data_IF_765478389457
#
_entry.id   IF_765478389457
#
_cell.length_a   1.000
_cell.length_b   1.000
_cell.length_c   1.000
_cell.angle_alpha   90.00
_cell.angle_beta   90.00
_cell.angle_gamma   90.00
#
_symmetry.space_group_name_H-M   'P 1'
#
loop_
_entity.id
_entity.type
_entity.pdbx_description
1 polymer ?
#
# COMPACT_ATOMS: atom_id res chain seq x y z
N UNK A 1 29.07 -22.44 -33.94
CA UNK A 1 29.41 -21.27 -34.69
C UNK A 1 29.41 -20.43 -33.45
N UNK A 2 30.47 -19.67 -33.04
CA UNK A 2 30.95 -19.03 -31.98
C UNK A 2 30.56 -17.66 -32.73
N UNK A 3 29.89 -16.68 -31.86
CA UNK A 3 30.01 -15.68 -32.16
C UNK A 3 30.79 -14.60 -31.11
N UNK A 4 32.23 -14.53 -31.32
CA UNK A 4 32.91 -13.18 -30.70
C UNK A 4 32.17 -11.98 -30.80
N UNK A 5 32.07 -11.73 -29.61
CA UNK A 5 31.60 -10.07 -29.24
C UNK A 5 32.38 -9.08 -29.13
N UNK A 6 32.43 -8.39 -29.92
CA UNK A 6 33.77 -7.54 -29.65
C UNK A 6 33.43 -5.70 -29.22
N UNK A 7 33.71 -5.76 -28.51
CA UNK A 7 33.60 -4.26 -27.52
C UNK A 7 34.54 -3.59 -28.18
N UNK A 8 33.55 -2.50 -28.66
CA UNK A 8 33.69 -1.22 -29.75
C UNK A 8 33.73 -0.01 -28.31
N UNK A 9 34.70 0.52 -27.71
CA UNK A 9 34.92 1.65 -26.98
C UNK A 9 35.04 2.81 -27.73
N UNK A 10 33.58 3.60 -27.39
CA UNK A 10 33.71 5.04 -27.91
C UNK A 10 34.56 5.69 -26.29
N UNK A 11 35.06 6.66 -26.71
CA UNK A 11 36.18 7.69 -26.25
C UNK A 11 35.32 8.96 -26.82
N UNK A 12 34.39 9.45 -26.56
CA UNK A 12 33.97 11.19 -26.47
C UNK A 12 33.08 11.56 -26.43
N UNK A 13 32.25 12.43 -25.17
CA UNK A 13 31.15 12.85 -24.54
C UNK A 13 30.51 13.96 -25.13
N UNK A 14 30.51 13.72 -26.43
CA UNK A 14 29.15 14.98 -27.19
C UNK A 14 29.07 14.03 -28.45
N UNK A 15 27.52 14.55 -28.55
CA UNK A 15 26.49 13.81 -29.81
C UNK A 15 26.28 12.48 -29.70
N UNK A 16 25.28 12.17 -28.63
CA UNK A 16 24.84 11.06 -28.25
C UNK A 16 23.45 11.33 -28.60
N UNK A 17 22.98 12.09 -29.64
CA UNK A 17 21.47 12.63 -29.51
C UNK A 17 21.05 12.18 -31.18
N UNK A 18 21.29 11.65 -32.37
CA UNK A 18 20.72 11.55 -33.95
C UNK A 18 21.31 10.57 -34.26
N UNK A 19 21.89 9.45 -33.59
CA UNK A 19 22.14 8.20 -34.45
C UNK A 19 21.02 6.95 -34.28
N UNK A 20 19.59 7.17 -33.70
CA UNK A 20 19.11 6.05 -32.66
C UNK A 20 17.30 6.33 -33.81
N UNK A 21 17.29 7.23 -34.76
CA UNK A 21 16.18 7.30 -36.08
C UNK A 21 16.49 7.13 -37.51
N UNK A 22 17.47 6.01 -37.51
CA UNK A 22 18.07 5.60 -38.99
C UNK A 22 18.47 3.80 -39.22
N UNK A 23 17.85 3.29 -38.11
CA UNK A 23 18.38 1.92 -38.24
C UNK A 23 16.35 1.18 -38.20
N UNK A 24 15.31 2.09 -38.18
CA UNK A 24 14.16 1.00 -38.36
C UNK A 24 13.43 0.81 -39.55
N UNK A 25 13.56 1.66 -40.32
CA UNK A 25 13.65 1.56 -42.53
C UNK A 25 13.85 0.33 -42.94
N UNK A 26 14.08 -0.90 -42.70
CA UNK A 26 14.39 -2.01 -43.91
C UNK A 26 14.67 -3.15 -43.63
N UNK A 27 13.84 -3.81 -42.92
CA UNK A 27 13.78 -5.30 -41.90
C UNK A 27 11.95 -5.45 -41.55
N UNK A 28 11.44 -4.80 -42.39
CA UNK A 28 9.91 -5.47 -41.77
C UNK A 28 9.49 -6.44 -42.49
N UNK A 29 9.93 -7.20 -42.76
CA UNK A 29 9.14 -8.52 -43.70
C UNK A 29 9.55 -10.12 -42.45
N UNK A 30 8.71 -11.02 -41.83
CA UNK A 30 8.57 -12.13 -41.96
C UNK A 30 9.40 -12.43 -40.39
N UNK A 31 8.74 -12.68 -39.20
CA UNK A 31 8.94 -13.25 -37.76
C UNK A 31 8.11 -13.05 -36.90
N UNK A 32 6.85 -13.59 -36.99
CA UNK A 32 6.02 -13.77 -36.03
C UNK A 32 6.03 -14.80 -35.28
N UNK A 33 6.56 -15.87 -34.32
CA UNK A 33 6.77 -16.29 -33.31
C UNK A 33 6.18 -16.17 -31.56
N UNK A 34 5.59 -17.09 -31.03
CA UNK A 34 5.10 -16.65 -29.37
C UNK A 34 5.98 -15.98 -28.61
N UNK A 35 7.58 -16.13 -29.18
CA UNK A 35 8.70 -15.91 -28.41
C UNK A 35 8.97 -14.38 -28.37
N UNK A 36 8.71 -13.81 -29.43
CA UNK A 36 8.90 -12.50 -30.04
C UNK A 36 7.98 -11.10 -28.51
N UNK A 37 6.62 -11.67 -28.58
CA UNK A 37 5.95 -11.31 -27.65
C UNK A 37 6.21 -11.49 -26.45
N UNK A 38 7.38 -12.16 -25.66
CA UNK A 38 7.55 -12.50 -24.02
C UNK A 38 8.27 -11.68 -23.73
N UNK A 39 9.26 -11.74 -24.92
CA UNK A 39 10.79 -10.61 -24.86
C UNK A 39 10.66 -9.16 -24.77
N UNK A 40 9.49 -8.61 -25.67
CA UNK A 40 8.78 -7.10 -25.89
C UNK A 40 8.25 -6.57 -24.73
N UNK A 41 7.24 -8.07 -24.20
CA UNK A 41 6.51 -7.84 -22.54
C UNK A 41 7.27 -7.22 -21.48
N UNK A 42 8.23 -8.40 -21.47
CA UNK A 42 9.59 -8.45 -20.19
C UNK A 42 10.47 -6.94 -20.50
N UNK A 43 10.51 -6.27 -21.71
CA UNK A 43 11.46 -5.21 -21.71
C UNK A 43 10.36 -4.62 -21.63
N UNK A 44 9.14 -3.95 -21.86
CA UNK A 44 8.02 -2.95 -21.87
C UNK A 44 8.19 -3.09 -20.20
N UNK A 45 8.11 -4.11 -19.40
CA UNK A 45 7.80 -4.02 -17.93
C UNK A 45 9.44 -3.62 -17.18
N UNK A 46 10.62 -3.82 -17.93
CA UNK A 46 11.63 -3.27 -17.18
C UNK A 46 12.27 -2.02 -17.58
N UNK A 47 11.65 -1.64 -18.37
CA UNK A 47 11.52 0.01 -19.22
C UNK A 47 10.72 1.16 -18.01
N UNK A 48 9.15 0.27 -17.88
CA UNK A 48 8.44 1.01 -16.72
C UNK A 48 9.24 0.92 -15.40
N UNK A 49 9.49 -0.06 -15.08
CA UNK A 49 10.31 -0.32 -13.68
C UNK A 49 11.27 0.99 -13.84
N UNK A 50 12.07 1.33 -14.99
CA UNK A 50 13.48 2.33 -14.78
C UNK A 50 12.77 3.58 -14.57
N UNK A 51 11.74 3.70 -14.90
CA UNK A 51 11.07 5.21 -15.17
C UNK A 51 10.38 5.50 -13.83
N UNK A 52 9.80 4.06 -13.21
CA UNK A 52 8.87 4.76 -12.02
C UNK A 52 10.33 4.96 -10.87
N UNK A 53 11.48 3.96 -10.98
CA UNK A 53 12.31 4.33 -10.09
C UNK A 53 13.15 6.01 -9.87
N UNK A 54 13.03 6.70 -11.45
CA UNK A 54 13.52 7.82 -11.69
C UNK A 54 12.61 8.83 -11.33
N UNK A 55 11.29 8.29 -11.67
CA UNK A 55 10.25 9.18 -10.41
C UNK A 55 10.29 9.10 -9.30
N UNK A 56 10.33 8.39 -8.10
CA UNK A 56 10.89 7.98 -7.09
C UNK A 56 12.09 9.28 -6.73
N UNK A 57 13.02 8.80 -7.39
CA UNK A 57 14.21 9.57 -7.07
C UNK A 57 13.96 10.64 -7.11
N UNK A 58 13.36 11.35 -8.19
CA UNK A 58 13.28 12.73 -7.97
C UNK A 58 12.37 13.36 -7.35
N UNK A 59 11.21 12.84 -6.82
CA UNK A 59 10.18 13.05 -6.03
C UNK A 59 11.16 13.31 -4.46
N UNK A 60 11.83 11.78 -4.06
CA UNK A 60 12.73 12.58 -2.89
C UNK A 60 13.50 13.39 -3.11
N UNK A 61 14.00 13.77 -4.12
CA UNK A 61 14.88 14.97 -4.06
C UNK A 61 14.16 16.20 -3.88
N UNK A 62 13.29 16.35 -4.37
CA UNK A 62 12.11 17.50 -4.03
C UNK A 62 11.80 17.58 -3.31
N UNK A 63 11.34 16.62 -2.43
CA UNK A 63 11.30 17.17 -0.65
C UNK A 63 11.95 17.30 -0.01
N UNK A 64 13.08 16.52 -0.38
CA UNK A 64 14.03 17.20 0.55
C UNK A 64 14.80 18.32 0.66
N UNK A 65 14.90 18.99 -0.89
CA UNK A 65 14.90 20.25 -0.88
C UNK A 65 14.01 21.14 -0.36
N UNK A 66 12.83 20.92 -0.30
CA UNK A 66 11.68 21.60 0.37
C UNK A 66 11.80 21.94 1.36
N UNK A 67 11.77 20.75 2.31
CA UNK A 67 12.01 20.55 3.88
C UNK A 67 13.54 21.56 4.29
N UNK A 68 14.62 21.39 3.48
CA UNK A 68 15.68 22.27 3.89
C UNK A 68 15.35 23.88 3.32
N UNK A 69 14.34 23.91 2.39
CA UNK A 69 14.23 25.58 2.17
C UNK A 69 12.73 26.39 3.49
N UNK A 70 12.28 25.44 4.45
CA UNK A 70 11.56 25.66 5.12
C UNK A 70 12.25 25.71 6.66
N UNK A 71 13.17 25.08 6.59
CA UNK A 71 14.30 24.92 7.58
C UNK A 71 15.09 26.11 8.17
N UNK A 72 15.89 26.71 6.78
CA UNK A 72 16.14 27.89 6.47
C UNK A 72 15.55 29.12 6.62
N UNK A 73 13.89 28.99 6.18
CA UNK A 73 13.10 30.16 6.48
C UNK A 73 12.89 29.81 8.47
N UNK A 74 12.73 28.65 8.86
CA UNK A 74 11.86 29.00 10.40
C UNK A 74 13.43 29.16 11.32
N UNK A 75 14.85 29.21 10.96
CA UNK A 75 16.27 29.26 11.21
C UNK A 75 16.39 31.21 10.92
N UNK A 76 15.46 31.87 10.07
CA UNK A 76 15.27 33.27 10.17
C UNK A 76 14.81 33.91 10.79
N UNK A 77 13.90 33.59 10.79
CA UNK A 77 12.58 33.81 11.84
C UNK A 77 12.82 33.69 13.18
N UNK A 78 13.59 32.89 13.89
CA UNK A 78 14.30 32.92 15.42
C UNK A 78 15.05 33.60 15.83
N UNK A 79 15.92 34.09 14.92
CA UNK A 79 16.35 35.08 15.22
C UNK A 79 16.53 36.81 15.24
N UNK A 80 15.25 37.24 15.08
CA UNK A 80 14.54 38.20 15.04
C UNK A 80 13.47 38.39 16.27
N UNK A 81 13.44 37.45 17.25
CA UNK A 81 12.26 37.17 18.35
C UNK A 81 13.17 37.00 19.71
N UNK A 82 14.32 36.72 19.71
CA UNK A 82 14.85 36.76 21.67
C UNK A 82 15.93 38.20 21.99
N UNK A 83 15.27 38.79 22.21
CA UNK A 83 15.41 40.22 22.71
C UNK A 83 14.42 40.05 24.31
N UNK A 84 14.93 39.17 25.47
CA UNK A 84 14.51 39.46 26.44
C UNK A 84 13.55 38.61 27.74
N UNK A 85 14.39 38.61 28.62
CA UNK A 85 14.19 38.03 29.95
C UNK A 85 14.16 36.31 30.16
N UNK A 86 15.13 36.05 30.95
CA UNK A 86 15.76 34.81 31.91
C UNK A 86 14.39 34.76 32.89
N UNK A 87 14.11 33.39 33.29
CA UNK A 87 13.80 33.37 34.66
C UNK A 87 13.97 32.08 34.99
N UNK A 88 14.61 31.46 36.24
CA UNK A 88 14.94 29.96 36.60
C UNK A 88 13.64 29.18 36.40
N UNK A 89 13.84 27.49 35.95
CA UNK A 89 13.48 26.48 35.97
C UNK A 89 13.83 25.62 36.35
N UNK A 90 14.41 24.51 37.68
CA UNK A 90 15.04 23.51 37.85
C UNK A 90 14.31 22.48 36.69
N UNK A 91 15.78 21.94 36.47
CA UNK A 91 15.91 20.71 35.94
C UNK A 91 16.44 19.70 36.02
N UNK A 92 15.87 18.28 36.54
CA UNK A 92 16.52 17.13 36.82
C UNK A 92 17.53 16.64 35.36
N UNK A 93 18.58 16.28 35.33
CA UNK A 93 19.14 16.12 34.12
C UNK A 93 19.10 14.72 34.37
N UNK A 94 19.15 13.74 33.36
CA UNK A 94 19.69 12.25 33.37
C UNK A 94 20.24 12.36 32.46
N UNK A 95 21.27 11.75 32.49
CA UNK A 95 22.57 11.96 31.50
C UNK A 95 22.29 10.61 30.38
N UNK A 96 22.54 11.07 29.01
CA UNK A 96 22.54 9.77 27.71
C UNK A 96 23.65 9.99 27.01
N UNK A 97 24.34 8.68 27.23
CA UNK A 97 25.11 8.59 26.55
C UNK A 97 25.18 8.09 24.62
N UNK A 98 26.01 8.42 24.15
CA UNK A 98 26.04 7.28 22.56
C UNK A 98 26.68 7.44 22.49
N UNK A 99 27.49 6.34 22.09
CA UNK A 99 28.50 5.13 21.03
C UNK A 99 28.91 5.75 19.92
N UNK A 100 30.13 6.65 19.58
CA UNK A 100 30.17 7.05 18.55
C UNK A 100 31.66 6.25 17.69
N UNK A 101 31.61 6.00 16.64
CA UNK A 101 32.52 5.07 16.04
C UNK A 101 33.45 5.86 15.23
N UNK A 102 34.44 6.58 14.49
CA UNK A 102 34.99 7.56 14.06
C UNK A 102 35.66 6.68 13.00
N UNK A 103 36.24 6.81 11.47
CA UNK A 103 36.18 6.01 10.30
C UNK A 103 37.95 6.87 10.53
N UNK A 104 38.94 6.45 11.08
CA UNK A 104 40.14 7.30 10.58
C UNK A 104 40.59 5.75 10.61
N UNK A 105 41.99 5.45 9.62
CA UNK A 105 42.49 4.83 9.21
C UNK A 105 43.74 3.92 9.81
N UNK A 106 42.77 2.49 10.54
CA UNK A 106 43.69 1.26 11.30
C UNK A 106 43.44 1.72 12.69
N UNK A 107 42.19 0.47 13.18
CA UNK A 107 41.84 0.40 14.59
C UNK A 107 40.30 1.16 15.06
N UNK A 108 39.20 0.49 15.00
CA UNK A 108 38.05 1.22 15.95
C UNK A 108 37.90 1.41 17.16
N UNK A 109 38.31 1.64 18.05
CA UNK A 109 37.71 2.07 19.77
C UNK A 109 36.64 2.84 19.82
N UNK A 110 35.59 2.25 20.42
CA UNK A 110 34.19 2.90 20.72
C UNK A 110 34.67 4.14 21.52
N UNK A 111 34.38 5.58 21.45
CA UNK A 111 34.29 6.37 22.46
C UNK A 111 32.65 6.71 22.93
N UNK A 112 32.47 6.69 23.90
CA UNK A 112 31.46 7.32 24.85
C UNK A 112 30.76 8.94 24.71
N UNK A 113 30.36 9.47 23.70
CA UNK A 113 29.68 10.67 23.85
C UNK A 113 28.80 11.30 24.86
N UNK A 114 29.16 12.40 25.52
CA UNK A 114 27.76 13.27 26.41
C UNK A 114 27.05 13.99 25.42
N UNK A 115 25.74 13.67 24.82
CA UNK A 115 24.94 14.42 23.90
C UNK A 115 23.68 15.38 25.18
N UNK A 116 23.88 16.60 25.04
CA UNK A 116 23.25 18.15 25.66
C UNK A 116 21.96 17.59 24.97
N UNK A 117 21.01 17.11 26.07
CA UNK A 117 19.82 17.03 25.62
C UNK A 117 18.93 18.54 25.43
N UNK A 118 19.28 18.93 23.94
CA UNK A 118 17.92 20.10 23.24
C UNK A 118 17.57 19.30 21.25
N UNK A 119 17.16 18.24 21.71
CA UNK A 119 16.54 18.31 20.21
C UNK A 119 15.51 17.15 20.37
N UNK A 120 13.97 17.53 20.46
CA UNK A 120 12.86 17.21 20.47
C UNK A 120 12.06 16.04 19.51
N UNK A 121 10.91 15.66 19.98
CA UNK A 121 10.19 14.52 19.69
C UNK A 121 9.81 14.94 18.34
N UNK A 122 10.29 16.18 17.62
CA UNK A 122 9.11 17.02 16.45
C UNK A 122 9.48 15.71 15.00
N UNK A 123 10.98 15.41 15.08
CA UNK A 123 11.50 14.46 13.73
C UNK A 123 10.06 13.34 13.36
N UNK A 124 9.72 12.99 13.97
CA UNK A 124 8.70 11.69 14.12
C UNK A 124 7.58 12.09 13.87
N UNK A 125 7.19 13.06 13.63
CA UNK A 125 5.58 13.32 13.71
C UNK A 125 5.75 14.14 11.77
N UNK A 126 7.01 14.89 11.38
CA UNK A 126 7.11 15.35 10.25
C UNK A 126 7.45 14.47 9.15
N UNK A 127 7.81 13.16 9.23
CA UNK A 127 7.79 11.94 8.63
C UNK A 127 5.80 11.13 7.84
N UNK A 128 5.44 11.15 8.81
CA UNK A 128 3.61 11.18 9.11
C UNK A 128 2.97 12.39 8.36
N UNK A 129 3.24 13.53 8.42
CA UNK A 129 2.57 14.93 7.88
C UNK A 129 3.19 14.81 6.61
N UNK A 130 4.32 14.47 5.98
CA UNK A 130 4.09 14.25 4.45
C UNK A 130 3.66 13.62 3.72
N UNK A 131 2.86 12.53 4.06
CA UNK A 131 1.82 11.55 3.64
C UNK A 131 0.45 12.31 3.20
N UNK A 132 0.04 13.57 4.27
CA UNK A 132 -1.46 14.07 4.60
C UNK A 132 -1.31 15.21 3.11
N UNK A 133 0.11 15.43 2.68
CA UNK A 133 -0.34 16.73 1.85
C UNK A 133 -0.13 16.78 0.34
N UNK A 134 -0.50 14.62 0.02
CA UNK A 134 -0.31 14.26 -1.38
C UNK A 134 -2.17 14.12 -2.14
N UNK A 135 -2.69 14.16 -0.76
CA UNK A 135 -4.05 13.85 -1.24
C UNK A 135 -4.92 15.55 -1.75
N UNK A 136 -4.54 16.92 -1.48
CA UNK A 136 -4.43 17.58 -1.55
C UNK A 136 -4.45 19.37 -2.77
N UNK A 137 -2.87 18.34 -3.58
CA UNK A 137 -2.55 19.30 -4.51
C UNK A 137 -3.22 19.28 -5.86
N UNK A 138 -3.75 18.11 -6.51
CA UNK A 138 -4.73 17.80 -7.41
C UNK A 138 -5.51 19.10 -8.06
N UNK A 139 -5.99 20.29 -7.62
CA UNK A 139 -6.80 21.15 -7.76
C UNK A 139 -5.87 22.74 -8.08
N UNK A 140 -5.70 23.34 -9.05
CA UNK A 140 -5.05 24.75 -9.50
C UNK A 140 -4.36 24.33 -10.30
N UNK A 141 -4.69 24.19 -11.81
CA UNK A 141 -3.68 25.36 -12.40
C UNK A 141 -5.11 25.16 -13.85
N UNK A 142 -5.62 26.04 -13.79
CA UNK A 142 -6.28 26.65 -15.06
C UNK A 142 -6.05 27.90 -15.37
N UNK A 143 -5.64 27.53 -16.69
CA UNK A 143 -5.21 28.82 -17.67
C UNK A 143 -6.18 28.41 -18.91
N UNK A 144 -7.03 29.10 -18.86
CA UNK A 144 -7.81 29.51 -19.72
C UNK A 144 -6.98 30.42 -20.37
N UNK A 145 -6.42 30.21 -21.47
CA UNK A 145 -6.11 31.38 -22.54
C UNK A 145 -6.74 31.12 -24.17
N UNK A 146 -7.69 31.43 -24.44
CA UNK A 146 -8.55 31.64 -25.91
C UNK A 146 -7.33 32.45 -26.96
N UNK A 147 -6.87 31.67 -28.02
CA UNK A 147 -6.49 33.07 -28.85
C UNK A 147 -6.78 32.05 -30.43
N UNK A 148 -7.65 32.64 -31.18
CA UNK A 148 -7.75 32.23 -32.58
C UNK A 148 -7.05 32.38 -33.68
N UNK A 149 -7.00 30.91 -34.12
CA UNK A 149 -6.38 31.18 -35.93
C UNK A 149 -6.79 30.11 -36.79
N UNK A 150 -7.67 30.69 -37.85
CA UNK A 150 -8.05 30.26 -38.87
C UNK A 150 -7.54 28.94 -40.14
N UNK A 151 -8.28 28.20 -40.55
CA UNK A 151 -8.10 28.04 -42.00
C UNK A 151 -7.09 26.66 -41.93
N UNK A 152 -7.64 25.29 -42.99
CA UNK A 152 -6.74 24.37 -43.68
C UNK A 152 -7.25 23.14 -43.24
N UNK A 153 -7.63 22.50 -43.95
CA UNK A 153 -7.26 21.24 -44.78
C UNK A 153 -7.94 20.06 -44.27
N UNK A 154 -8.91 19.35 -45.31
CA UNK A 154 -9.96 17.96 -44.77
C UNK A 154 -8.28 16.22 -44.47
N UNK A 155 -8.90 15.39 -43.72
CA UNK A 155 -8.35 14.63 -43.56
C UNK A 155 -8.84 13.48 -42.39
N UNK A 156 -9.65 12.21 -42.63
CA UNK A 156 -10.20 11.85 -41.29
C UNK A 156 -8.99 10.83 -40.47
N UNK A 157 -8.44 12.09 -39.55
CA UNK A 157 -7.75 11.51 -38.51
C UNK A 157 -8.97 10.79 -37.50
N UNK A 158 -8.25 9.30 -37.61
CA UNK A 158 -8.97 8.42 -36.47
C UNK A 158 -8.55 8.97 -35.58
N UNK A 159 -9.47 9.88 -34.48
CA UNK A 159 -8.72 10.05 -33.35
C UNK A 159 -9.03 9.02 -32.41
N UNK A 160 -8.60 8.01 -32.12
CA UNK A 160 -8.22 7.22 -31.00
C UNK A 160 -8.25 8.12 -29.62
N UNK A 161 -9.33 7.85 -29.54
CA UNK A 161 -9.97 8.45 -27.88
C UNK A 161 -9.48 7.42 -27.20
N UNK A 162 -8.56 7.73 -27.13
CA UNK A 162 -7.90 6.67 -25.59
C UNK A 162 -7.89 7.35 -24.32
N UNK A 163 -9.00 8.02 -24.46
CA UNK A 163 -9.70 8.36 -23.47
C UNK A 163 -10.20 7.05 -21.98
N UNK A 164 -8.83 6.72 -21.67
CA UNK A 164 -9.09 5.97 -20.52
C UNK A 164 -9.75 6.74 -19.49
N UNK A 165 -10.77 6.29 -19.21
CA UNK A 165 -11.71 6.70 -18.68
C UNK A 165 -11.20 6.75 -17.26
N UNK A 166 -10.22 7.69 -16.59
CA UNK A 166 -9.65 8.20 -15.46
C UNK A 166 -10.62 8.10 -14.16
N UNK A 167 -12.34 8.17 -14.44
CA UNK A 167 -13.29 8.92 -14.07
C UNK A 167 -13.40 8.02 -12.27
N UNK A 168 -12.92 6.54 -12.04
CA UNK A 168 -12.98 6.29 -10.78
C UNK A 168 -11.83 5.60 -10.49
N UNK A 169 -11.24 5.48 -9.39
CA UNK A 169 -9.49 4.42 -8.41
C UNK A 169 -10.38 3.31 -8.74
N UNK A 170 -9.23 2.21 -9.01
CA UNK A 170 -10.49 0.92 -8.60
C UNK A 170 -10.75 1.04 -7.08
N UNK A 171 -12.26 0.30 -6.69
CA UNK A 171 -12.33 0.19 -5.82
C UNK A 171 -13.47 -1.19 -5.24
N UNK A 172 -13.36 -2.00 -4.62
CA UNK A 172 -13.64 -2.89 -3.91
C UNK A 172 -14.85 -2.84 -2.52
N UNK A 173 -16.17 -3.03 -2.56
CA UNK A 173 -16.92 -3.13 -0.97
C UNK A 173 -17.08 -4.66 -0.90
N UNK A 174 -16.91 -5.09 0.74
CA UNK A 174 -17.42 -6.37 0.91
C UNK A 174 -18.51 -6.05 1.91
N UNK A 175 -19.56 -6.47 1.08
CA UNK A 175 -20.87 -6.56 1.73
C UNK A 175 -21.00 -8.00 2.80
N UNK A 176 -21.90 -7.78 4.39
CA UNK A 176 -21.86 -8.35 5.34
C UNK A 176 -23.64 -8.80 5.47
N UNK A 177 -24.20 -9.67 5.03
CA UNK A 177 -25.62 -9.30 5.11
C UNK A 177 -25.92 -10.07 6.36
N UNK A 178 -26.58 -9.48 7.62
CA UNK A 178 -26.71 -10.09 8.52
C UNK A 178 -27.31 -11.47 9.00
N UNK A 179 -28.25 -11.93 7.82
CA UNK A 179 -29.17 -12.83 7.73
C UNK A 179 -27.74 -14.00 7.21
N UNK A 180 -26.93 -13.91 6.30
CA UNK A 180 -26.16 -14.98 5.88
C UNK A 180 -24.50 -14.85 6.78
N UNK A 181 -24.60 -14.03 7.40
CA UNK A 181 -23.06 -13.31 7.67
C UNK A 181 -22.62 -13.70 9.55
N UNK A 182 -23.53 -14.71 10.22
CA UNK A 182 -23.63 -15.36 11.52
C UNK A 182 -23.97 -13.79 12.19
N UNK A 183 -25.24 -13.02 11.80
CA UNK A 183 -25.47 -12.07 12.57
C UNK A 183 -24.29 -9.92 12.37
N UNK A 184 -23.37 -10.44 11.59
CA UNK A 184 -22.73 -9.08 11.20
C UNK A 184 -23.09 -8.76 9.90
N UNK A 185 -23.05 -7.03 10.20
CA UNK A 185 -24.12 -6.27 9.26
C UNK A 185 -23.04 -5.36 8.88
N UNK A 186 -22.77 -4.73 7.60
CA UNK A 186 -22.25 -3.83 7.20
C UNK A 186 -21.21 -3.83 6.11
N UNK A 187 -19.91 -2.82 5.90
CA UNK A 187 -19.30 -2.87 4.88
C UNK A 187 -17.75 -3.32 5.57
N UNK A 188 -16.69 -3.91 4.70
CA UNK A 188 -15.57 -3.21 4.46
C UNK A 188 -14.95 -2.52 2.99
N UNK A 189 -14.24 -1.41 2.96
CA UNK A 189 -14.64 -0.53 1.83
C UNK A 189 -12.65 -0.56 1.49
N UNK A 190 -12.07 -0.51 0.14
CA UNK A 190 -11.24 -0.40 0.06
C UNK A 190 -11.07 0.41 -1.16
N UNK A 191 -10.38 1.60 -1.48
CA UNK A 191 -10.51 2.39 -1.99
C UNK A 191 -8.67 2.11 -2.69
N UNK A 192 -8.51 2.46 -4.17
CA UNK A 192 -7.20 1.99 -4.68
C UNK A 192 -6.27 3.06 -4.34
N UNK A 193 -4.96 3.63 -4.66
CA UNK A 193 -4.52 4.68 -4.83
C UNK A 193 -4.09 5.30 -6.22
N UNK A 194 -4.32 3.93 -7.11
CA UNK A 194 -4.13 3.90 -8.49
C UNK A 194 -4.46 2.56 -9.26
N UNK A 195 -4.72 2.59 -10.37
CA UNK A 195 -4.82 1.24 -11.32
C UNK A 195 -3.33 0.22 -11.07
N UNK A 196 -2.44 0.62 -10.74
CA UNK A 196 -1.57 -0.01 -10.23
C UNK A 196 -0.82 0.06 -8.56
N UNK A 197 -1.03 0.61 -8.20
CA UNK A 197 -1.04 0.64 -6.66
C UNK A 197 -1.31 -0.03 -5.83
N UNK A 198 -0.31 -0.70 -4.30
CA UNK A 198 -0.45 -1.52 -3.92
C UNK A 198 -0.71 -1.10 -2.77
N UNK A 199 -0.98 0.49 -2.80
CA UNK A 199 -1.40 1.68 -1.17
C UNK A 199 -2.82 1.47 -1.91
N UNK A 200 -3.69 0.77 -0.45
CA UNK A 200 -5.24 1.44 -0.48
C UNK A 200 -5.48 1.72 0.30
N UNK A 201 -6.89 2.49 0.84
CA UNK A 201 -7.14 2.95 2.03
C UNK A 201 -8.58 2.07 2.34
N UNK A 202 -8.96 1.81 3.27
CA UNK A 202 -9.57 0.02 3.84
C UNK A 202 -10.39 1.30 4.94
N UNK A 203 -11.69 1.14 4.50
CA UNK A 203 -12.43 2.06 5.98
C UNK A 203 -13.52 0.72 6.25
N UNK A 204 -13.82 0.71 7.60
CA UNK A 204 -14.46 -0.49 7.79
C UNK A 204 -16.07 0.42 8.77
N UNK A 205 -17.20 -0.30 8.46
CA UNK A 205 -18.37 0.44 9.49
C UNK A 205 -18.49 -1.48 9.29
N UNK A 206 -18.73 -1.78 10.87
CA UNK A 206 -19.38 -3.22 10.89
C UNK A 206 -19.76 -2.93 12.25
N UNK A 207 -21.26 -3.87 12.29
CA UNK A 207 -22.25 -4.21 13.40
C UNK A 207 -22.06 -5.34 14.02
N UNK A 208 -21.75 -5.92 14.64
CA UNK A 208 -22.18 -7.20 15.59
C UNK A 208 -22.97 -7.50 16.82
N UNK A 209 -23.91 -6.33 16.71
CA UNK A 209 -25.08 -6.40 17.63
C UNK A 209 -25.92 -8.04 17.81
N UNK A 210 -26.25 -8.07 16.59
CA UNK A 210 -26.94 -9.54 15.91
C UNK A 210 -25.97 -10.35 16.28
N UNK A 211 -24.86 -10.54 16.30
CA UNK A 211 -24.11 -11.76 16.69
C UNK A 211 -24.56 -12.80 17.45
N UNK A 212 -25.07 -13.70 17.79
CA UNK A 212 -24.72 -14.63 18.60
C UNK A 212 -23.96 -15.33 19.04
N UNK A 213 -23.65 -15.28 19.76
CA UNK A 213 -22.54 -15.68 20.93
C UNK A 213 -22.87 -17.18 21.31
N UNK A 214 -24.68 -17.79 21.77
CA UNK A 214 -24.50 -19.31 21.76
C UNK A 214 -24.69 -20.29 20.81
N UNK A 215 -24.49 -19.41 19.41
CA UNK A 215 -24.38 -19.66 18.07
C UNK A 215 -22.60 -20.10 17.67
N UNK A 216 -21.68 -18.92 18.43
CA UNK A 216 -20.73 -19.42 18.10
C UNK A 216 -19.95 -20.44 18.80
N UNK A 217 -20.68 -20.31 20.10
CA UNK A 217 -19.81 -21.61 21.22
C UNK A 217 -20.32 -22.99 20.95
N UNK A 218 -21.33 -22.92 19.77
CA UNK A 218 -21.98 -24.48 19.61
C UNK A 218 -21.10 -24.42 17.84
N UNK A 219 -20.99 -23.80 17.27
CA UNK A 219 -19.90 -24.23 16.45
C UNK A 219 -18.32 -24.74 16.84
N UNK A 220 -17.77 -23.48 18.26
CA UNK A 220 -16.13 -23.92 18.59
C UNK A 220 -17.01 -23.66 19.51
N UNK A 221 -16.71 -24.95 20.36
CA UNK A 221 -16.98 -25.31 21.92
C UNK A 221 -15.97 -24.53 22.76
N UNK A 222 -14.86 -23.88 22.53
CA UNK A 222 -13.77 -23.40 23.07
C UNK A 222 -14.17 -21.58 23.40
N UNK A 223 -15.19 -21.51 22.39
CA UNK A 223 -15.47 -20.08 22.64
C UNK A 223 -16.87 -19.74 23.42
N UNK A 224 -16.10 -19.80 25.31
CA UNK A 224 -17.06 -19.82 25.97
C UNK A 224 -17.35 -18.56 26.66
N UNK A 225 -16.59 -17.23 26.13
CA UNK A 225 -16.65 -15.86 26.59
C UNK A 225 -17.45 -15.12 25.39
N UNK A 226 -17.92 -14.12 25.55
CA UNK A 226 -18.71 -13.49 24.65
C UNK A 226 -17.55 -12.53 23.63
N UNK A 227 -17.41 -12.86 22.66
CA UNK A 227 -16.55 -12.33 22.20
C UNK A 227 -16.32 -11.21 21.36
N UNK A 228 -15.21 -10.12 22.02
CA UNK A 228 -15.46 -8.28 21.74
C UNK A 228 -14.30 -8.48 20.62
N UNK A 229 -13.42 -9.00 20.31
CA UNK A 229 -12.12 -9.05 19.39
C UNK A 229 -12.10 -10.01 17.98
N UNK A 230 -11.88 -9.37 17.15
CA UNK A 230 -12.29 -10.15 15.20
C UNK A 230 -10.82 -9.83 14.97
N UNK A 231 -10.17 -11.41 14.23
CA UNK A 231 -9.40 -11.20 13.31
C UNK A 231 -10.00 -11.38 11.53
N UNK A 232 -9.41 -10.68 10.98
CA UNK A 232 -9.44 -10.36 9.41
C UNK A 232 -8.32 -10.33 8.46
N UNK A 233 -9.01 -11.00 7.32
CA UNK A 233 -7.81 -11.57 6.79
C UNK A 233 -8.42 -12.07 5.31
N UNK A 234 -7.79 -11.51 4.08
CA UNK A 234 -7.85 -11.82 2.33
C UNK A 234 -7.90 -13.34 2.28
N UNK A 235 -8.59 -14.06 2.29
CA UNK A 235 -8.43 -15.71 1.41
C UNK A 235 -8.82 -15.65 -0.09
N UNK A 236 -8.23 -16.94 -0.40
CA UNK A 236 -8.40 -17.21 -2.05
C UNK A 236 -9.40 -17.65 -2.46
N UNK A 237 -10.53 -17.87 -2.12
CA UNK A 237 -11.20 -19.26 -2.80
C UNK A 237 -12.97 -18.93 -2.48
N UNK A 238 -13.75 -18.39 -3.37
CA UNK A 238 -15.10 -18.01 -3.10
C UNK A 238 -16.00 -19.11 -3.89
N UNK A 239 -16.50 -20.26 -3.58
CA UNK A 239 -17.51 -21.18 -4.42
C UNK A 239 -19.00 -20.72 -4.13
N UNK A 240 -19.14 -19.73 -3.74
CA UNK A 240 -20.94 -19.11 -3.45
C UNK A 240 -21.45 -18.11 -4.33
N UNK A 241 -22.66 -18.24 -4.32
CA UNK A 241 -23.38 -17.27 -5.54
C UNK A 241 -23.37 -16.13 -4.64
N UNK A 242 -24.01 -16.41 -3.69
CA UNK A 242 -23.79 -15.05 -2.55
C UNK A 242 -22.98 -14.39 -1.84
N UNK A 243 -23.14 -13.04 -1.48
CA UNK A 243 -22.12 -11.95 -1.30
C UNK A 243 -21.43 -12.30 -0.24
N UNK A 244 -22.13 -12.80 1.14
CA UNK A 244 -21.77 -13.30 2.22
C UNK A 244 -22.32 -14.60 3.09
N UNK A 245 -21.84 -15.46 3.89
CA UNK A 245 -21.80 -16.37 4.43
C UNK A 245 -21.33 -16.68 5.60
N UNK A 246 -21.49 -17.92 6.27
CA UNK A 246 -21.04 -17.73 8.05
C UNK A 246 -20.47 -19.37 7.98
N UNK A 247 -19.79 -19.33 9.51
CA UNK A 247 -19.00 -20.72 9.86
C UNK A 247 -18.87 -21.66 8.89
N UNK A 248 -19.20 -22.58 8.87
CA UNK A 248 -18.75 -23.65 8.11
C UNK A 248 -18.66 -23.25 6.52
N UNK A 249 -19.34 -22.61 5.64
CA UNK A 249 -19.23 -21.86 4.18
C UNK A 249 -17.72 -21.01 4.60
N UNK A 250 -17.60 -20.47 5.90
CA UNK A 250 -16.17 -19.61 5.51
C UNK A 250 -14.83 -20.06 5.82
N UNK A 251 -15.33 -22.07 5.82
CA UNK A 251 -14.27 -22.13 6.60
C UNK A 251 -12.86 -23.05 5.26
N UNK A 252 -11.81 -23.47 6.23
CA UNK A 252 -10.55 -23.69 5.30
C UNK A 252 -10.62 -24.31 4.54
N UNK A 253 -11.80 -25.58 4.32
CA UNK A 253 -11.62 -26.62 3.08
C UNK A 253 -12.60 -25.64 1.37
N UNK A 254 -13.16 -24.73 1.99
CA UNK A 254 -14.14 -23.95 1.15
C UNK A 254 -13.48 -22.63 0.87
N UNK A 255 -13.31 -21.68 1.74
CA UNK A 255 -12.77 -20.82 1.55
C UNK A 255 -10.97 -20.17 1.47
N UNK A 256 -10.30 -21.73 1.63
CA UNK A 256 -9.02 -21.74 1.51
C UNK A 256 -7.94 -20.67 2.70
N UNK A 257 -6.53 -20.55 2.40
CA UNK A 257 -5.89 -20.24 2.88
C UNK A 257 -5.38 -18.48 2.75
N UNK A 258 -4.97 -17.00 3.92
CA UNK A 258 -5.18 -16.12 3.28
C UNK A 258 -4.20 -15.89 1.56
N UNK A 259 -4.57 -14.66 1.08
CA UNK A 259 -3.70 -14.48 0.05
C UNK A 259 -2.11 -14.22 0.28
N UNK A 260 -1.63 -14.77 -0.66
CA UNK A 260 0.21 -14.29 -0.23
C UNK A 260 1.13 -14.37 -1.40
N UNK A 261 0.74 -13.69 -2.15
CA UNK A 261 1.41 -13.96 -3.39
C UNK A 261 3.17 -13.82 -3.44
N UNK A 262 3.87 -12.80 -2.52
CA UNK A 262 4.78 -12.73 -2.39
C UNK A 262 5.51 -13.26 -1.10
N UNK A 263 5.01 -15.04 -0.41
CA UNK A 263 5.54 -15.61 0.13
C UNK A 263 6.10 -15.61 1.52
N UNK A 264 5.63 -13.87 2.11
CA UNK A 264 5.84 -13.83 3.42
C UNK A 264 5.63 -15.20 4.33
N UNK A 265 4.74 -15.88 4.04
CA UNK A 265 4.98 -17.42 4.40
C UNK A 265 4.00 -17.36 5.92
N UNK A 266 3.74 -16.50 6.41
CA UNK A 266 2.88 -17.19 7.63
C UNK A 266 1.98 -18.18 7.69
N UNK A 267 1.71 -18.66 9.16
CA UNK A 267 1.28 -20.12 9.37
C UNK A 267 -0.38 -20.12 9.09
N UNK A 268 -0.60 -19.21 8.12
CA UNK A 268 -2.10 -19.20 7.03
C UNK A 268 -1.56 -19.54 5.72
N UNK A 269 -0.31 -18.86 5.13
CA UNK A 269 -0.03 -18.74 4.02
C UNK A 269 -0.77 -19.87 2.85
N UNK A 270 -1.43 -19.25 1.74
CA UNK A 270 -1.65 -20.50 0.68
C UNK A 270 -0.50 -21.41 -0.16
N UNK A 271 0.38 -20.43 0.55
CA UNK A 271 1.86 -21.56 0.49
C UNK A 271 2.41 -22.55 1.31
N UNK A 272 1.85 -22.46 2.99
CA UNK A 272 2.26 -22.76 3.91
C UNK A 272 2.44 -24.20 3.43
N UNK A 273 3.66 -24.76 3.72
CA UNK A 273 4.23 -25.96 3.74
C UNK A 273 4.90 -26.43 2.74
N UNK A 274 4.85 -25.70 1.69
CA UNK A 274 5.81 -25.45 0.63
C UNK A 274 7.18 -25.54 1.34
N UNK A 275 8.35 -25.77 0.12
CA UNK A 275 9.87 -25.94 0.57
C UNK A 275 10.24 -24.50 0.88
N UNK A 276 10.02 -23.22 0.17
CA UNK A 276 10.09 -21.78 0.36
C UNK A 276 8.88 -21.68 1.78
N UNK A 277 8.37 -21.78 1.78
CA UNK A 277 7.44 -21.43 3.55
C UNK A 277 7.92 -22.32 4.68
N UNK A 278 8.37 -23.69 4.56
CA UNK A 278 8.38 -24.05 5.43
C UNK A 278 9.49 -23.50 6.43
N UNK A 279 10.85 -23.07 6.50
CA UNK A 279 11.98 -22.03 6.82
C UNK A 279 11.14 -20.88 7.50
N UNK A 280 10.60 -20.20 7.09
CA UNK A 280 10.25 -18.94 6.70
C UNK A 280 8.44 -18.72 7.86
N UNK A 281 7.84 -19.87 7.88
CA UNK A 281 6.75 -19.91 8.76
C UNK A 281 6.90 -20.10 10.14
N UNK A 282 7.96 -20.59 10.58
CA UNK A 282 8.49 -20.37 12.29
C UNK A 282 8.57 -19.07 12.41
N UNK A 283 9.30 -18.18 11.32
CA UNK A 283 9.86 -16.84 11.85
C UNK A 283 9.02 -15.72 11.39
N UNK A 284 7.62 -16.11 11.04
CA UNK A 284 6.83 -14.98 10.38
C UNK A 284 6.31 -14.34 12.01
N UNK A 285 6.41 -12.98 11.80
CA UNK A 285 5.95 -12.47 13.01
C UNK A 285 5.30 -10.90 12.65
N UNK A 286 4.58 -11.03 11.41
CA UNK A 286 3.44 -9.84 11.02
C UNK A 286 2.99 -9.36 12.49
N UNK A 287 3.34 -8.12 12.83
CA UNK A 287 2.57 -7.07 13.70
C UNK A 287 2.73 -6.03 13.17
N UNK A 288 1.52 -4.85 13.86
CA UNK A 288 1.64 -3.21 13.21
C UNK A 288 3.25 -2.72 13.49
N UNK A 289 3.88 -2.80 14.10
CA UNK A 289 5.40 -2.30 14.40
C UNK A 289 6.35 -3.20 12.94
N UNK A 290 6.61 -4.31 12.71
CA UNK A 290 7.15 -4.74 11.83
C UNK A 290 6.65 -4.33 10.37
N UNK A 291 5.73 -4.73 10.27
CA UNK A 291 4.59 -3.70 9.02
C UNK A 291 5.43 -2.49 8.41
N UNK A 292 5.19 -1.76 9.81
CA UNK A 292 5.59 0.06 9.78
C UNK A 292 6.65 0.28 9.10
N UNK A 293 7.84 -0.63 9.34
CA UNK A 293 9.14 -0.32 8.92
C UNK A 293 9.21 -0.93 7.55
N UNK A 294 8.74 -2.09 7.26
CA UNK A 294 9.36 -3.21 5.49
C UNK A 294 8.04 -3.87 5.81
N UNK A 295 6.59 -3.68 5.12
CA UNK A 295 5.80 -3.48 4.51
C UNK A 295 5.80 -5.13 3.92
N UNK A 296 6.29 -5.68 3.13
CA UNK A 296 6.64 -7.19 2.45
C UNK A 296 6.83 -8.16 3.49
N UNK A 297 7.13 -7.77 4.91
CA UNK A 297 7.52 -9.21 6.21
C UNK A 297 5.94 -9.43 6.35
N UNK A 298 4.85 -8.86 5.63
CA UNK A 298 3.45 -9.76 5.94
C UNK A 298 2.78 -9.88 4.70
N UNK A 299 1.87 -10.70 5.08
CA UNK A 299 1.32 -11.92 4.08
C UNK A 299 0.53 -10.32 3.56
N UNK A 300 -0.03 -10.00 1.87
CA UNK A 300 -0.52 -9.50 1.67
C UNK A 300 -2.19 -9.49 2.39
N UNK A 301 -2.77 -10.78 2.75
CA UNK A 301 -3.94 -11.02 2.97
C UNK A 301 -4.23 -10.89 4.79
N UNK A 302 -2.51 -10.73 5.24
CA UNK A 302 -2.90 -10.69 6.92
C UNK A 302 -3.23 -9.46 7.41
N UNK A 303 -4.31 -9.14 7.50
CA UNK A 303 -4.97 -7.50 7.84
C UNK A 303 -4.49 -7.23 9.10
N UNK A 304 -4.84 -8.43 9.75
CA UNK A 304 -5.18 -8.32 11.36
C UNK A 304 -3.14 -8.17 11.83
N UNK A 305 -3.27 -9.08 11.17
CA UNK A 305 -1.13 -8.46 11.28
C UNK A 305 -0.60 -7.54 11.16
N UNK A 306 -1.31 -6.78 9.93
CA UNK A 306 -1.01 -5.59 9.61
C UNK A 306 -1.26 -4.06 10.48
N UNK A 307 -2.26 -4.40 11.02
CA UNK A 307 -3.08 -3.61 11.75
C UNK A 307 -4.16 -3.64 12.83
N UNK A 308 -3.65 -4.93 13.61
CA UNK A 308 -4.25 -5.54 14.80
C UNK A 308 -5.88 -5.73 14.49
N UNK A 309 -6.56 -6.54 15.25
CA UNK A 309 -7.56 -7.06 15.79
C UNK A 309 -8.90 -5.75 15.49
N UNK A 310 -9.92 -5.78 14.71
CA UNK A 310 -10.77 -5.72 15.41
C UNK A 310 -11.28 -5.53 16.48
N UNK A 311 -11.56 -4.49 17.24
CA UNK A 311 -11.92 -4.76 18.61
C UNK A 311 -13.46 -3.77 18.82
N UNK A 312 -14.71 -4.41 19.19
CA UNK A 312 -15.60 -3.99 19.16
C UNK A 312 -15.81 -2.56 20.09
N UNK A 313 -16.39 -1.88 20.28
CA UNK A 313 -17.08 -0.47 21.47
C UNK A 313 -18.35 -1.25 21.92
N UNK A 314 -18.62 -0.51 23.10
CA UNK A 314 -19.42 -0.89 24.05
C UNK A 314 -21.22 -1.27 23.09
N UNK A 315 -21.11 -0.56 21.86
CA UNK A 315 -22.22 -0.90 21.21
C UNK A 315 -22.09 -2.08 19.81
N UNK A 316 -21.24 -3.16 20.33
CA UNK A 316 -20.67 -4.01 19.85
C UNK A 316 -20.54 -3.60 18.15
N UNK A 317 -20.12 -2.22 17.47
CA UNK A 317 -19.44 -1.74 16.33
C UNK A 317 -17.95 -1.72 16.00
N UNK A 318 -17.30 -2.04 14.93
CA UNK A 318 -16.53 -1.53 14.59
C UNK A 318 -16.30 -0.49 13.42
N UNK A 319 -15.79 0.57 13.67
CA UNK A 319 -15.59 1.27 12.64
C UNK A 319 -13.79 1.80 12.36
N UNK A 320 -13.84 1.97 11.68
CA UNK A 320 -11.89 2.30 11.25
C UNK A 320 -11.66 2.78 9.80
N UNK A 321 -10.50 3.40 9.81
CA UNK A 321 -9.83 4.03 8.44
C UNK A 321 -8.65 3.42 8.59
N UNK A 322 -7.98 2.48 7.88
CA UNK A 322 -6.66 1.71 7.50
C UNK A 322 -5.74 2.00 6.44
N UNK A 323 -4.53 2.34 6.31
CA UNK A 323 -3.73 3.05 5.41
C UNK A 323 -2.79 1.51 5.18
N UNK A 324 -3.03 0.70 3.59
CA UNK A 324 -2.23 -0.33 3.32
C UNK A 324 -1.59 -0.04 2.39
N UNK A 325 0.07 0.07 2.59
CA UNK A 325 0.92 0.36 1.62
C UNK A 325 1.48 -0.85 0.96
N UNK A 326 1.00 -1.79 0.86
CA UNK A 326 1.29 -3.61 0.57
C UNK A 326 -0.47 -4.37 0.15
N UNK A 327 -1.18 -3.89 -0.29
CA UNK A 327 -2.33 -4.01 -0.07
C UNK A 327 -2.20 -4.75 -1.75
N UNK A 328 -2.87 -5.97 -1.75
CA UNK A 328 -3.52 -6.61 -3.14
C UNK A 328 -3.53 -5.55 -4.35
N UNK A 329 -2.88 -5.72 -5.82
CA UNK A 329 -2.39 -4.66 -6.61
C UNK A 329 -4.27 -5.02 -7.17
N UNK A 330 -4.58 -3.86 -7.63
CA UNK A 330 -6.01 -3.99 -8.21
C UNK A 330 -6.59 -5.68 -9.65
N UNK A 331 -4.74 -6.03 -10.19
CA UNK A 331 -4.92 -6.37 -11.25
C UNK A 331 -5.24 -7.98 -10.60
N UNK A 332 -4.85 -8.56 -9.45
CA UNK A 332 -4.39 -9.64 -8.37
C UNK A 332 -5.98 -9.62 -8.32
N UNK A 333 -6.62 -9.02 -7.72
CA UNK A 333 -8.01 -9.39 -7.24
C UNK A 333 -8.59 -10.15 -8.27
N UNK A 334 -9.84 -11.43 -7.70
CA UNK A 334 -10.35 -12.45 -8.29
C UNK A 334 -11.69 -12.34 -7.77
N UNK A 335 -13.05 -12.42 -9.11
CA UNK A 335 -14.19 -12.72 -8.02
C UNK A 335 -14.37 -13.62 -6.86
N UNK A 336 -12.83 -14.49 -6.54
CA UNK A 336 -12.77 -15.45 -5.63
C UNK A 336 -12.21 -15.17 -4.17
N UNK A 337 -11.85 -13.66 -4.59
CA UNK A 337 -11.47 -13.55 -2.70
C UNK A 337 -12.38 -12.60 -1.93
N UNK A 338 -12.26 -12.86 -0.77
CA UNK A 338 -13.48 -12.84 0.28
C UNK A 338 -12.38 -12.83 1.24
N UNK A 339 -13.41 -11.60 2.41
CA UNK A 339 -12.50 -11.33 3.66
C UNK A 339 -13.13 -11.98 4.19
N UNK A 340 -12.51 -12.64 5.44
CA UNK A 340 -13.46 -13.90 6.78
C UNK A 340 -13.21 -12.89 7.70
N UNK A 341 -13.87 -12.68 8.79
CA UNK A 341 -13.99 -12.36 9.74
C UNK A 341 -13.72 -13.64 11.19
N UNK A 342 -13.02 -13.57 12.20
CA UNK A 342 -12.52 -14.39 12.90
C UNK A 342 -12.57 -14.09 14.19
N UNK A 343 -14.07 -14.79 14.96
CA UNK A 343 -14.07 -14.51 16.46
C UNK A 343 -12.83 -15.03 16.84
N UNK A 344 -12.24 -13.68 17.91
CA UNK A 344 -11.20 -14.35 18.88
C UNK A 344 -11.56 -14.73 20.40
N UNK A 345 -11.12 -16.23 20.35
CA UNK A 345 -12.22 -16.96 21.50
C UNK A 345 -10.54 -17.19 22.39
N UNK A 346 -9.79 -16.70 23.21
CA UNK A 346 -8.88 -16.80 23.63
C UNK A 346 -7.68 -17.25 23.13
N UNK A 347 -7.62 -18.73 22.63
CA UNK A 347 -6.62 -19.55 22.21
C UNK A 347 -6.75 -19.88 20.47
N UNK A 348 -8.30 -20.00 19.99
CA UNK A 348 -9.04 -20.10 19.06
C UNK A 348 -9.74 -18.77 18.41
N UNK A 349 -9.80 -19.05 16.86
CA UNK A 349 -10.22 -18.03 15.75
C UNK A 349 -10.88 -18.51 14.85
N UNK A 350 -12.20 -19.23 15.41
CA UNK A 350 -13.23 -19.83 14.51
C UNK A 350 -13.71 -18.40 13.55
N UNK A 351 -13.62 -19.00 12.00
CA UNK A 351 -14.53 -18.48 11.20
C UNK A 351 -15.63 -18.55 11.27
N UNK A 352 -16.13 -16.96 11.55
CA UNK A 352 -17.22 -16.90 11.80
C UNK A 352 -18.57 -16.65 10.58
N UNK A 353 -17.34 -15.51 10.01
CA UNK A 353 -18.67 -14.49 8.52
C UNK A 353 -17.34 -14.31 8.00
N UNK A 354 -18.38 -14.22 6.67
CA UNK A 354 -17.25 -13.98 5.25
C UNK A 354 -18.12 -13.35 4.32
N UNK A 355 -17.32 -12.46 3.04
CA UNK A 355 -17.85 -11.54 2.52
C UNK A 355 -16.90 -11.55 1.12
N UNK A 356 -17.50 -11.67 -0.14
CA UNK A 356 -16.62 -11.31 -1.26
C UNK A 356 -16.48 -10.32 -2.01
N UNK A 357 -15.50 -10.00 -2.45
CA UNK A 357 -15.94 -8.74 -2.74
C UNK A 357 -16.11 -8.01 -4.24
N UNK A 358 -16.94 -7.13 -4.10
CA UNK A 358 -17.38 -6.67 -5.53
C UNK A 358 -16.68 -5.57 -5.83
N UNK A 359 -16.42 -5.28 -7.38
CA UNK A 359 -15.74 -3.82 -7.49
C UNK A 359 -16.93 -2.73 -7.61
N UNK A 360 -16.77 -1.96 -7.03
CA UNK A 360 -17.39 -0.56 -7.36
C UNK A 360 -16.95 0.58 -7.75
N UNK A 361 -17.63 1.38 -8.28
CA UNK A 361 -17.26 2.84 -8.63
C UNK A 361 -16.56 3.52 -7.86
N UNK A 362 -15.45 3.19 -7.49
CA UNK A 362 -14.58 4.31 -6.52
C UNK A 362 -15.55 5.80 -6.13
N UNK A 363 -14.30 6.58 -5.24
CA UNK A 363 -15.25 7.66 -5.39
C UNK A 363 -14.38 8.91 -6.63
N UNK A 364 -15.21 9.17 -7.20
CA UNK A 364 -14.77 9.96 -8.29
C UNK A 364 -14.62 11.38 -7.43
N UNK A 365 -13.66 12.24 -7.79
CA UNK A 365 -13.46 13.16 -7.04
C UNK A 365 -14.49 13.92 -7.90
N UNK A 366 -16.15 14.29 -7.28
CA UNK A 366 -16.73 15.29 -7.73
C UNK A 366 -17.45 15.69 -6.87
N UNK A 367 -16.26 16.61 -6.15
CA UNK A 367 -17.45 18.07 -5.80
C UNK A 367 -17.05 19.17 -6.63
N UNK A 368 -17.65 19.17 -7.92
CA UNK A 368 -18.42 19.76 -8.79
C UNK A 368 -19.66 19.98 -8.82
N UNK A 369 -19.88 20.79 -7.89
CA UNK A 369 -20.92 21.61 -7.73
C UNK A 369 -22.56 20.93 -8.88
N UNK A 370 -23.50 20.36 -8.97
CA UNK A 370 -24.56 20.56 -9.45
C UNK A 370 -25.83 21.26 -8.26
N UNK A 371 -25.53 22.18 -7.77
CA UNK A 371 -26.95 23.48 -7.62
C UNK A 371 -27.45 23.92 -8.33
N UNK A 372 -28.56 23.80 -8.76
CA UNK A 372 -29.85 24.30 -9.26
C UNK A 372 -30.05 24.41 -10.54
#
# INVERSE_FOLDING_TARGET
MELKLTQLKLQNPSLGAVAVSLIHSSIGQKLVGPKVGLERWQLKKQIRMEQQQKLLKKWDDHQTATIVRLLKIRTTSRATLEGGRQAHRSQILRRVYTIVYSTGNGDVEPRLEEVGATTSIEMLSSKILAVFAVATLATADDYTTDDYITDGDEGPSYIDDGSFDYSALPAYTYTFDPEYSAGVSGTINVQYGGPFSTFAVITTDLDFSDVDQSEIMAFDGNCTEEVTEYKWHIHVKWPHDYDSESFEQCGLAITGNHYDPLKACGPNSEFVGTEECLLKTPEYSCNPEEYAQDPPVCEKGDLSGKFGYFKLDDSKKESGEYFDLNYPLPEENTPEWNIILHAVCSKVTPRIACAVGKQTSGWSSLSGSYYK
#
